data_IF_591694744187
#
_entry.id   IF_591694744187
#
_cell.length_a   1.000
_cell.length_b   1.000
_cell.length_c   1.000
_cell.angle_alpha   90.00
_cell.angle_beta   90.00
_cell.angle_gamma   90.00
#
_symmetry.space_group_name_H-M   'P 1'
#
loop_
_entity.id
_entity.type
_entity.pdbx_description
1 polymer ?
#
# COMPACT_ATOMS: atom_id res chain seq x y z
N UNK A 1 5.23 -27.66 1.65
CA UNK A 1 6.73 -27.45 0.37
C UNK A 1 6.29 -26.00 -0.22
N UNK A 2 4.95 -26.29 -0.87
CA UNK A 2 4.50 -25.21 -1.66
C UNK A 2 4.45 -23.88 -1.04
N UNK A 3 3.83 -24.03 0.24
CA UNK A 3 3.90 -22.14 0.70
C UNK A 3 4.70 -21.75 0.89
N UNK A 4 5.55 -22.57 1.31
CA UNK A 4 7.09 -22.13 1.59
C UNK A 4 7.94 -21.58 0.28
N UNK A 5 7.60 -22.20 -0.84
CA UNK A 5 7.64 -21.86 -1.86
C UNK A 5 7.89 -20.90 -2.79
N UNK A 6 5.98 -20.38 -2.44
CA UNK A 6 5.68 -19.51 -2.74
C UNK A 6 6.04 -18.25 -1.99
N UNK A 7 6.08 -18.24 -0.23
CA UNK A 7 6.90 -17.27 -0.08
C UNK A 7 8.06 -16.80 -0.20
N UNK A 8 8.95 -18.48 -0.55
CA UNK A 8 10.52 -17.92 -1.06
C UNK A 8 10.63 -17.07 -2.30
N UNK A 9 9.24 -17.59 -3.23
CA UNK A 9 9.30 -16.90 -4.87
C UNK A 9 8.69 -15.25 -4.34
N UNK A 10 7.93 -14.95 -3.65
CA UNK A 10 7.82 -13.24 -3.19
C UNK A 10 8.99 -12.63 -2.79
N UNK A 11 9.77 -13.09 -1.72
CA UNK A 11 11.31 -12.81 -1.40
C UNK A 11 11.98 -12.65 -2.42
N UNK A 12 11.54 -13.37 -3.32
CA UNK A 12 12.65 -13.40 -5.04
C UNK A 12 12.35 -12.39 -5.75
N UNK A 13 10.90 -11.74 -5.27
CA UNK A 13 10.30 -10.58 -6.37
C UNK A 13 10.61 -9.43 -5.95
N UNK A 14 11.94 -8.74 -6.55
CA UNK A 14 12.35 -7.62 -5.66
C UNK A 14 11.69 -6.58 -5.90
N UNK A 15 10.19 -6.30 -6.45
CA UNK A 15 9.61 -4.92 -6.70
C UNK A 15 8.40 -4.88 -5.80
N UNK A 16 7.89 -6.27 -4.75
CA UNK A 16 7.07 -6.02 -3.90
C UNK A 16 7.92 -5.52 -2.72
N UNK A 17 9.05 -5.97 -2.27
CA UNK A 17 9.91 -6.53 -1.76
C UNK A 17 9.98 -4.49 -1.10
N UNK A 18 10.15 -3.11 -1.27
CA UNK A 18 10.19 -2.04 -0.82
C UNK A 18 8.90 -1.47 -0.29
N UNK A 19 8.22 -2.04 0.07
CA UNK A 19 6.75 -1.09 0.46
C UNK A 19 6.27 -1.80 1.84
N UNK A 20 4.91 -1.24 2.04
CA UNK A 20 4.17 -1.69 3.29
C UNK A 20 3.34 -3.03 2.21
N UNK A 21 2.99 -4.02 2.99
CA UNK A 21 2.15 -5.13 2.88
C UNK A 21 1.12 -4.39 2.31
N UNK A 22 -0.12 -5.45 2.23
CA UNK A 22 -1.44 -5.10 2.04
C UNK A 22 -2.11 -5.30 2.92
N UNK A 23 -2.36 -5.44 4.04
CA UNK A 23 -2.79 -5.86 5.54
C UNK A 23 -2.52 -4.48 6.17
N UNK A 24 -1.57 -3.75 6.15
CA UNK A 24 -1.09 -2.66 6.84
C UNK A 24 -1.06 -2.06 6.11
N UNK A 25 -1.29 -1.70 5.07
CA UNK A 25 -1.88 -0.23 4.17
C UNK A 25 -3.37 -0.67 4.62
N UNK A 26 -4.07 -1.61 4.44
CA UNK A 26 -5.42 -1.50 5.13
C UNK A 26 -5.88 -1.38 6.23
N UNK A 27 -4.88 -1.59 7.80
CA UNK A 27 -4.64 -1.23 8.73
C UNK A 27 -4.78 0.56 9.10
N UNK A 28 -3.75 0.82 8.11
CA UNK A 28 -3.59 2.40 7.93
C UNK A 28 -5.03 3.13 7.54
N UNK A 29 -5.46 3.00 6.52
CA UNK A 29 -6.81 3.20 6.03
C UNK A 29 -8.03 2.97 6.63
N UNK A 30 -8.24 2.19 7.94
CA UNK A 30 -8.88 2.06 8.82
C UNK A 30 -8.64 2.83 9.79
N UNK A 31 -7.47 3.49 10.04
CA UNK A 31 -7.24 4.48 10.99
C UNK A 31 -7.38 5.59 10.68
N UNK A 32 -7.39 6.06 9.23
CA UNK A 32 -7.75 6.94 8.40
C UNK A 32 -9.16 7.19 9.01
N UNK A 33 -10.03 6.03 8.76
CA UNK A 33 -11.34 6.05 9.30
C UNK A 33 -12.10 6.44 10.11
N UNK A 34 -11.56 6.14 11.18
CA UNK A 34 -11.38 6.04 12.42
C UNK A 34 -11.25 7.66 13.00
N UNK A 35 -9.88 8.08 12.92
CA UNK A 35 -9.63 9.98 13.01
C UNK A 35 -10.65 10.30 12.60
N UNK A 36 -11.52 10.71 11.76
CA UNK A 36 -13.22 10.50 11.63
C UNK A 36 -12.65 12.45 11.11
N UNK A 37 -13.76 13.52 11.26
CA UNK A 37 -13.98 14.65 10.95
C UNK A 37 -13.03 15.43 11.67
N UNK A 38 -12.77 15.20 12.58
CA UNK A 38 -11.77 15.77 13.77
C UNK A 38 -10.61 15.95 13.11
N UNK A 39 -9.94 15.56 11.90
CA UNK A 39 -8.55 15.56 11.47
C UNK A 39 -8.52 15.46 10.10
N UNK A 40 -9.64 15.31 9.19
CA UNK A 40 -10.21 15.39 8.05
C UNK A 40 -11.14 16.34 7.64
N UNK A 41 -11.02 16.98 6.47
CA UNK A 41 -11.54 17.90 6.10
C UNK A 41 -13.50 17.23 6.20
N UNK A 42 -13.87 18.12 6.61
CA UNK A 42 -15.22 17.37 6.20
C UNK A 42 -15.77 16.77 5.28
N UNK A 43 -15.95 17.68 4.21
CA UNK A 43 -15.98 17.40 2.66
C UNK A 43 -15.14 16.14 2.28
N UNK A 44 -14.34 16.01 2.35
CA UNK A 44 -13.62 14.43 2.52
C UNK A 44 -14.09 13.77 3.13
N UNK A 45 -14.07 13.45 4.25
CA UNK A 45 -14.54 13.01 5.17
C UNK A 45 -15.91 11.76 4.98
N UNK A 46 -16.77 12.93 4.82
CA UNK A 46 -18.28 12.70 4.07
C UNK A 46 -18.22 11.69 2.63
N UNK A 47 -17.32 11.79 1.70
CA UNK A 47 -16.77 11.17 0.84
C UNK A 47 -16.10 9.51 0.85
N UNK A 48 -15.03 9.89 1.50
CA UNK A 48 -14.83 8.54 2.09
C UNK A 48 -15.21 7.60 3.41
N UNK A 49 -16.14 8.39 4.53
CA UNK A 49 -16.75 7.83 5.29
C UNK A 49 -18.33 6.47 4.23
N UNK A 50 -19.12 7.84 3.68
CA UNK A 50 -19.97 6.79 2.45
C UNK A 50 -19.78 5.87 2.29
N UNK A 51 -18.55 6.09 1.18
CA UNK A 51 -17.80 5.08 0.47
C UNK A 51 -16.69 4.45 0.53
N UNK A 52 -16.48 3.78 2.06
CA UNK A 52 -15.58 3.21 2.55
C UNK A 52 -14.83 2.06 2.18
N UNK A 53 -15.50 1.60 1.34
CA UNK A 53 -14.87 -0.10 0.88
C UNK A 53 -14.36 0.37 -0.41
N UNK A 54 -14.65 1.42 -1.19
CA UNK A 54 -14.21 2.23 -2.65
C UNK A 54 -12.90 2.48 -1.91
N UNK A 55 -12.51 3.46 -0.55
CA UNK A 55 -11.58 4.09 -0.21
C UNK A 55 -10.75 2.85 -0.13
N UNK A 56 -11.22 2.28 0.89
CA UNK A 56 -10.09 1.06 1.67
C UNK A 56 -9.75 -0.13 0.40
N UNK A 57 -10.27 -0.09 -1.12
CA UNK A 57 -9.73 -0.76 -1.78
C UNK A 57 -8.75 -0.08 -2.69
N UNK A 58 -9.34 1.08 -2.90
CA UNK A 58 -8.06 2.37 -3.36
C UNK A 58 -6.59 2.22 -2.52
N UNK A 59 -6.39 2.02 -1.40
CA UNK A 59 -5.42 2.38 -0.29
C UNK A 59 -4.44 0.81 -0.38
N UNK A 60 -5.39 -0.26 -1.01
CA UNK A 60 -4.22 -1.30 -1.57
C UNK A 60 -4.28 -1.56 -2.93
N UNK A 61 -4.68 -1.07 -3.63
CA UNK A 61 -5.06 -1.44 -4.91
C UNK A 61 -3.75 -0.57 -5.87
N UNK A 62 -2.73 0.36 -5.81
CA UNK A 62 -1.72 0.80 -6.44
C UNK A 62 -1.02 -0.61 -6.34
N UNK A 63 -0.88 -1.43 -5.36
CA UNK A 63 0.39 -2.48 -5.10
C UNK A 63 -0.49 -3.34 -6.61
N UNK A 64 -1.89 -3.84 -7.54
CA UNK A 64 -2.07 -4.63 -8.36
C UNK A 64 -1.13 -5.04 -9.42
N UNK A 65 -0.82 -3.47 -9.85
CA UNK A 65 0.51 -3.27 -11.22
C UNK A 65 1.80 -3.59 -10.40
N UNK A 66 2.33 -4.70 -10.98
CA UNK A 66 3.45 -5.63 -10.70
C UNK A 66 4.67 -5.12 -11.85
N UNK A 67 6.07 -5.28 -11.50
CA UNK A 67 7.07 -5.55 -12.59
C UNK A 67 7.29 -4.00 -12.54
N UNK A 68 6.97 -2.93 -11.41
CA UNK A 68 7.25 -1.39 -11.78
C UNK A 68 8.58 -0.90 -11.61
N UNK A 69 9.59 -1.66 -11.03
CA UNK A 69 11.10 -1.23 -11.34
C UNK A 69 11.41 -1.50 -12.88
N UNK A 70 10.65 -2.09 -13.78
CA UNK A 70 11.13 -1.89 -15.04
C UNK A 70 10.08 -0.72 -16.04
N UNK A 71 9.49 -0.29 -14.79
CA UNK A 71 8.62 0.96 -15.84
C UNK A 71 9.14 2.44 -15.73
N UNK A 72 8.84 2.79 -17.25
CA UNK A 72 9.56 4.31 -16.91
C UNK A 72 9.27 5.41 -15.65
N UNK A 73 9.86 5.80 -15.26
CA UNK A 73 8.94 6.60 -13.64
C UNK A 73 8.22 7.45 -14.11
N UNK A 74 7.11 7.78 -15.05
CA UNK A 74 5.83 8.22 -15.10
C UNK A 74 4.56 7.67 -15.22
N UNK A 75 5.41 6.29 -15.93
CA UNK A 75 4.43 5.22 -16.13
C UNK A 75 4.28 3.91 -15.07
N UNK A 76 4.51 4.92 -13.65
CA UNK A 76 4.79 4.15 -12.00
C UNK A 76 2.95 4.25 -11.82
N UNK A 77 2.45 3.41 -11.36
CA UNK A 77 1.31 3.46 -10.34
C UNK A 77 1.83 3.95 -9.39
N UNK A 78 3.49 3.79 -8.92
CA UNK A 78 3.43 4.44 -7.70
C UNK A 78 4.11 5.93 -7.69
N UNK A 79 3.69 6.97 -8.73
CA UNK A 79 4.15 8.01 -9.15
C UNK A 79 2.32 9.12 -8.72
N UNK A 80 2.78 10.26 -8.17
CA UNK A 80 1.81 10.84 -8.01
C UNK A 80 1.40 11.99 -8.99
N UNK A 81 1.97 11.67 -9.78
CA UNK A 81 1.55 12.69 -11.29
C UNK A 81 0.16 11.74 -11.35
N UNK A 82 0.45 10.25 -11.54
CA UNK A 82 -0.42 9.55 -12.30
C UNK A 82 -1.78 8.98 -10.88
N UNK A 83 -1.48 9.38 -9.74
CA UNK A 83 -2.25 9.29 -8.72
C UNK A 83 -3.25 11.04 -8.89
N UNK A 84 -2.84 11.98 -8.77
CA UNK A 84 -3.35 13.23 -9.84
C UNK A 84 -4.24 12.99 -10.98
N UNK A 85 -3.27 12.16 -12.04
CA UNK A 85 -4.15 12.37 -13.33
C UNK A 85 -5.47 10.84 -12.58
N UNK A 86 -5.54 10.35 -12.40
CA UNK A 86 -6.28 9.62 -11.45
C UNK A 86 -7.37 10.30 -10.94
N UNK A 87 -7.45 11.44 -9.84
CA UNK A 87 -8.08 12.12 -9.17
C UNK A 87 -8.59 12.85 -10.30
N UNK A 88 -8.32 13.72 -11.01
CA UNK A 88 -8.52 15.08 -12.12
C UNK A 88 -9.82 13.82 -13.03
N UNK A 89 -9.70 12.73 -13.22
CA UNK A 89 -10.30 11.41 -13.90
C UNK A 89 -11.91 11.09 -13.17
N UNK A 90 -11.95 11.51 -11.74
CA UNK A 90 -12.70 10.83 -11.21
C UNK A 90 -14.28 11.55 -11.04
N UNK A 91 -15.17 11.15 -11.45
CA UNK A 91 -16.22 11.68 -11.98
C UNK A 91 -17.37 11.67 -10.96
N UNK A 92 -17.32 10.59 -10.01
CA UNK A 92 -18.39 10.12 -9.06
C UNK A 92 -17.76 10.15 -7.48
N UNK A 93 -18.22 10.36 -6.72
CA UNK A 93 -17.56 10.40 -5.55
C UNK A 93 -17.76 8.86 -4.38
N UNK A 94 -17.73 7.85 -5.27
CA UNK A 94 -17.05 6.58 -5.45
C UNK A 94 -15.66 6.65 -6.04
N UNK A 95 -16.06 7.13 -6.59
CA UNK A 95 -13.99 7.49 -7.69
C UNK A 95 -13.60 7.92 -6.83
N UNK A 96 -13.71 9.45 -6.04
CA UNK A 96 -13.59 10.04 -5.43
C UNK A 96 -12.53 9.45 -4.11
N UNK A 97 -13.57 8.33 -3.71
CA UNK A 97 -13.12 7.89 -2.54
C UNK A 97 -11.75 6.79 -2.68
N UNK A 98 -12.18 6.32 -3.65
CA UNK A 98 -11.19 5.21 -4.44
C UNK A 98 -9.96 6.22 -4.61
N UNK A 99 -9.86 6.95 -5.05
CA UNK A 99 -8.28 8.08 -5.07
C UNK A 99 -8.35 8.36 -3.88
N UNK A 100 -8.87 9.02 -3.23
CA UNK A 100 -8.02 9.37 -1.50
C UNK A 100 -7.49 8.11 -1.45
N UNK A 101 -8.08 6.50 -1.04
CA UNK A 101 -7.65 5.57 -0.87
C UNK A 101 -6.14 5.51 -1.62
N UNK A 102 -6.19 5.56 -2.85
CA UNK A 102 -4.86 5.42 -3.69
C UNK A 102 -3.68 6.30 -3.62
N UNK A 103 -4.28 8.03 -2.97
CA UNK A 103 -2.99 8.78 -2.94
C UNK A 103 -2.63 8.73 -1.25
N UNK A 104 -3.59 7.90 -0.29
CA UNK A 104 -2.99 8.22 0.72
C UNK A 104 -2.21 6.63 0.76
N UNK A 105 -2.52 5.74 0.31
CA UNK A 105 -1.36 4.17 0.01
C UNK A 105 -0.66 5.12 -0.01
N UNK A 106 0.35 5.67 -1.60
CA UNK A 106 1.32 6.43 -1.74
C UNK A 106 2.45 7.04 -0.64
N UNK A 107 0.99 7.78 0.11
CA UNK A 107 1.96 8.81 1.41
C UNK A 107 2.52 7.85 2.75
N UNK A 108 1.57 6.38 2.47
CA UNK A 108 2.44 5.38 3.78
C UNK A 108 3.74 4.84 2.69
N UNK A 109 3.55 4.73 1.84
CA UNK A 109 4.86 4.03 0.79
C UNK A 109 6.04 5.00 1.42
N UNK A 110 5.77 6.53 1.11
CA UNK A 110 6.87 7.64 1.40
C UNK A 110 7.97 7.26 2.47
N UNK A 111 7.15 6.67 3.89
CA UNK A 111 8.11 6.41 4.76
C UNK A 111 8.98 5.27 4.38
N UNK A 112 8.16 3.70 4.39
CA UNK A 112 8.82 2.99 4.15
C UNK A 112 10.12 3.03 3.15
N UNK A 113 10.09 3.86 2.21
CA UNK A 113 11.01 3.94 0.78
C UNK A 113 12.08 4.57 1.40
N UNK A 114 11.60 5.39 2.34
CA UNK A 114 13.16 6.36 2.47
C UNK A 114 13.94 6.34 3.74
N UNK A 115 13.26 5.06 4.43
CA UNK A 115 14.40 4.54 5.74
C UNK A 115 15.98 4.11 4.98
N UNK A 116 16.61 4.70 5.61
CA UNK A 116 17.80 3.82 5.88
C UNK A 116 18.28 2.68 5.61
N UNK A 117 18.99 2.57 4.38
CA UNK A 117 19.29 0.79 3.68
C UNK A 117 19.80 0.02 4.92
N UNK A 118 18.90 -0.98 5.21
CA UNK A 118 19.43 -2.15 5.92
C UNK A 118 20.64 -2.58 5.24
N UNK A 119 21.58 -2.81 6.30
CA UNK A 119 22.88 -3.66 6.51
C UNK A 119 22.33 -5.11 5.76
N UNK A 120 21.33 -5.66 6.64
CA UNK A 120 20.87 -7.19 6.05
C UNK A 120 20.37 -7.27 4.63
N UNK A 121 20.50 -8.37 4.16
CA UNK A 121 19.86 -8.65 3.03
C UNK A 121 18.50 -9.05 3.29
N UNK A 122 17.42 -8.48 2.28
CA UNK A 122 16.05 -8.47 2.91
C UNK A 122 15.39 -7.61 3.32
N UNK A 123 15.97 -6.82 4.45
CA UNK A 123 15.97 -6.26 5.57
C UNK A 123 13.85 -5.43 5.49
N UNK A 124 14.42 -4.71 4.02
CA UNK A 124 12.43 -4.46 3.73
C UNK A 124 11.35 -5.53 4.06
N UNK A 125 11.65 -6.15 3.47
CA UNK A 125 11.17 -7.92 3.38
C UNK A 125 10.86 -8.11 4.60
N UNK A 126 11.73 -8.46 5.23
CA UNK A 126 11.50 -8.68 6.81
C UNK A 126 10.30 -7.61 7.45
N UNK A 127 10.86 -5.84 7.21
CA UNK A 127 10.07 -5.43 7.73
C UNK A 127 8.73 -5.13 7.75
N UNK A 128 8.06 -5.48 6.91
CA UNK A 128 6.78 -5.57 6.12
C UNK A 128 6.46 -6.86 6.31
N UNK A 129 6.59 -7.80 6.58
CA UNK A 129 6.75 -9.41 7.24
C UNK A 129 6.21 -9.26 8.79
N UNK A 130 7.20 -8.37 9.33
CA UNK A 130 6.90 -8.29 10.75
C UNK A 130 5.58 -7.17 10.99
N UNK A 131 5.41 -6.11 10.12
CA UNK A 131 4.30 -5.22 10.21
C UNK A 131 2.98 -5.87 10.33
N UNK A 132 3.23 -6.75 8.64
CA UNK A 132 1.52 -7.12 8.54
C UNK A 132 1.49 -8.36 9.84
N UNK A 133 2.04 -9.38 10.61
CA UNK A 133 2.33 -9.73 11.38
C UNK A 133 1.45 -9.85 12.46
N UNK A 134 1.82 -8.05 12.85
CA UNK A 134 0.97 -7.27 14.06
C UNK A 134 -0.14 -6.84 13.79
N UNK A 135 -0.54 -6.89 12.60
CA UNK A 135 -1.95 -6.44 12.16
C UNK A 135 -3.07 -7.21 12.16
N UNK A 136 -4.37 -7.32 13.21
CA UNK A 136 -5.32 -7.33 14.05
C UNK A 136 -6.03 -8.48 12.59
N UNK A 137 -6.31 -9.63 13.33
CA UNK A 137 -7.19 -10.62 12.36
C UNK A 137 -8.66 -9.61 11.66
N UNK A 138 -9.22 -8.81 12.73
CA UNK A 138 -10.60 -8.86 12.12
C UNK A 138 -10.18 -7.32 10.35
N UNK A 139 -9.15 -6.84 10.57
CA UNK A 139 -9.11 -6.59 9.56
C UNK A 139 -8.56 -7.29 8.01
N UNK A 140 -7.75 -8.57 8.15
CA UNK A 140 -8.03 -9.55 7.12
C UNK A 140 -9.29 -10.07 7.01
N UNK A 141 -10.50 -10.02 7.89
CA UNK A 141 -11.86 -10.30 7.71
C UNK A 141 -12.41 -9.33 6.66
N UNK A 142 -12.03 -8.08 6.92
CA UNK A 142 -12.67 -7.09 6.00
C UNK A 142 -12.77 -7.06 4.29
N UNK A 143 -11.44 -7.17 4.62
CA UNK A 143 -10.94 -7.73 2.88
C UNK A 143 -11.24 -8.32 2.65
N UNK A 144 -11.67 -9.91 2.97
CA UNK A 144 -12.12 -10.53 2.40
C UNK A 144 -13.57 -10.46 1.98
N UNK A 145 -14.82 -9.91 2.51
CA UNK A 145 -15.90 -9.23 2.12
C UNK A 145 -15.89 -7.68 1.81
N UNK A 146 -14.89 -7.39 1.02
CA UNK A 146 -15.07 -5.78 -0.34
C UNK A 146 -15.60 -6.89 -1.14
N UNK A 147 -16.89 -5.75 -1.32
CA UNK A 147 -17.71 -6.48 -3.00
C UNK A 147 -17.06 -6.49 -4.21
N UNK A 148 -16.95 -7.70 -4.47
CA UNK A 148 -16.47 -7.98 -5.92
C UNK A 148 -16.93 -7.08 -6.99
N UNK A 149 -17.97 -6.47 -7.33
CA UNK A 149 -18.45 -5.82 -8.43
C UNK A 149 -18.03 -4.28 -8.32
N UNK A 150 -17.53 -3.71 -6.79
CA UNK A 150 -16.94 -2.43 -6.39
C UNK A 150 -15.69 -2.79 -6.97
N UNK A 151 -15.10 -3.73 -6.51
CA UNK A 151 -13.23 -4.43 -6.99
C UNK A 151 -13.56 -3.68 -8.15
N UNK A 152 -14.73 -4.45 -9.30
CA UNK A 152 -14.40 -4.67 -10.39
C UNK A 152 -14.14 -3.21 -11.15
N UNK A 153 -15.70 -2.30 -10.84
CA UNK A 153 -15.47 -1.18 -11.38
C UNK A 153 -14.52 -0.20 -11.15
N UNK A 154 -14.36 -0.24 -10.07
CA UNK A 154 -12.80 0.57 -9.50
C UNK A 154 -11.43 -0.04 -10.90
N UNK A 155 -11.34 -1.51 -10.74
CA UNK A 155 -10.31 -1.93 -11.36
C UNK A 155 -10.45 -1.42 -12.66
N UNK A 156 -11.45 -1.53 -13.77
CA UNK A 156 -11.55 -0.47 -15.20
C UNK A 156 -11.80 0.61 -14.98
N UNK A 157 -11.93 1.29 -13.94
CA UNK A 157 -11.77 2.65 -13.66
C UNK A 157 -9.93 3.18 -14.19
N UNK A 158 -9.52 2.03 -13.23
CA UNK A 158 -8.23 2.41 -13.01
C UNK A 158 -7.16 2.09 -14.26
N UNK A 159 -7.39 0.74 -14.79
CA UNK A 159 -7.22 0.34 -15.70
C UNK A 159 -7.37 1.36 -17.17
N UNK A 160 -8.23 2.07 -17.33
CA UNK A 160 -8.52 3.20 -18.06
C UNK A 160 -7.45 4.09 -17.91
N UNK A 161 -7.28 4.10 -16.97
CA UNK A 161 -6.56 5.17 -16.63
C UNK A 161 -4.74 5.28 -16.20
N UNK A 162 -4.24 3.96 -15.88
CA UNK A 162 -2.81 3.57 -15.75
C UNK A 162 -2.51 3.01 -16.76
N UNK A 163 -1.25 3.28 -17.75
CA UNK A 163 -1.06 2.61 -18.20
C UNK A 163 -0.23 1.19 -18.00
N UNK A 164 0.21 0.27 -18.48
CA UNK A 164 0.29 -1.02 -17.98
C UNK A 164 1.42 -1.48 -19.10
N UNK A 165 2.80 -1.89 -18.91
CA UNK A 165 3.92 -2.47 -19.82
C UNK A 165 4.39 -3.70 -20.01
N UNK A 166 3.42 -4.25 -18.83
CA UNK A 166 4.41 -6.10 -19.16
C UNK A 166 3.51 -6.91 -19.24
N UNK A 167 2.13 -6.37 -18.36
CA UNK A 167 0.80 -7.65 -18.12
C UNK A 167 -0.32 -6.99 -18.50
N UNK A 168 -1.48 -7.60 -18.70
CA UNK A 168 -2.83 -7.44 -18.84
C UNK A 168 -2.89 -7.19 -17.50
N UNK A 169 -3.94 -6.27 -17.33
CA UNK A 169 -4.55 -5.98 -15.71
C UNK A 169 -5.12 -7.01 -15.10
N UNK A 170 -5.59 -8.17 -15.92
CA UNK A 170 -6.16 -8.94 -15.14
C UNK A 170 -4.94 -10.51 -14.46
N UNK A 171 -3.67 -10.44 -15.48
CA UNK A 171 -2.66 -11.03 -15.00
C UNK A 171 -2.03 -10.09 -13.43
N UNK A 172 -1.81 -8.71 -13.71
CA UNK A 172 -1.39 -8.49 -12.04
C UNK A 172 -2.46 -8.73 -11.33
N UNK A 173 -3.88 -8.28 -11.35
CA UNK A 173 -4.73 -8.89 -10.32
C UNK A 173 -4.79 -10.22 -10.01
N UNK A 174 -4.53 -11.26 -10.86
CA UNK A 174 -4.41 -12.61 -9.99
C UNK A 174 -3.10 -12.88 -9.44
N UNK A 175 -2.07 -12.30 -9.72
CA UNK A 175 -1.25 -12.58 -8.62
C UNK A 175 -1.01 -11.63 -7.31
N UNK A 176 -1.45 -10.42 -7.16
CA UNK A 176 -2.10 -9.85 -6.11
C UNK A 176 -2.81 -10.53 -5.23
N UNK A 177 -4.22 -11.42 -5.85
CA UNK A 177 -4.79 -12.18 -5.36
C UNK A 177 -4.12 -13.22 -4.60
N UNK A 178 -3.12 -13.61 -5.37
CA UNK A 178 -1.97 -14.79 -4.54
C UNK A 178 -1.58 -14.05 -3.27
N UNK A 179 -0.90 -12.79 -3.46
CA UNK A 179 -0.11 -12.27 -2.44
C UNK A 179 -1.72 -11.99 -1.27
N UNK A 180 -2.18 -11.48 -1.05
CA UNK A 180 -3.37 -11.41 -0.54
C UNK A 180 -3.72 -12.47 0.38
N UNK A 181 -3.63 -13.73 -0.50
CA UNK A 181 -3.90 -15.22 0.03
C UNK A 181 -2.70 -15.64 1.41
N UNK A 182 -2.00 -14.95 0.55
CA UNK A 182 -0.77 -15.20 1.87
C UNK A 182 -0.45 -14.75 3.23
N UNK A 183 -1.39 -12.78 2.96
CA UNK A 183 -1.34 -12.18 3.91
C UNK A 183 -2.46 -12.81 4.95
N UNK A 184 -3.33 -13.29 4.29
CA UNK A 184 -4.42 -14.74 4.79
C UNK A 184 -4.47 -15.52 5.95
N UNK A 185 -2.90 -15.60 6.18
CA UNK A 185 -2.59 -17.13 6.58
C UNK A 185 -2.60 -16.71 8.33
N UNK A 186 -3.41 -17.60 8.90
CA UNK A 186 -4.47 -17.11 10.49
C UNK A 186 -2.68 -17.06 11.40
N UNK A 187 -2.05 -17.40 11.17
CA UNK A 187 -0.89 -17.63 11.91
C UNK A 187 0.82 -17.17 11.67
N UNK A 188 0.89 -16.06 11.79
CA UNK A 188 2.18 -15.26 12.05
C UNK A 188 3.26 -15.85 12.75
N UNK A 189 2.47 -16.66 13.69
CA UNK A 189 4.04 -16.57 15.10
C UNK A 189 4.91 -17.82 14.38
N UNK A 190 5.11 -18.10 13.69
CA UNK A 190 5.90 -18.86 13.50
C UNK A 190 7.16 -18.42 12.82
N UNK A 191 6.51 -17.64 11.62
CA UNK A 191 7.52 -16.96 10.77
C UNK A 191 7.83 -15.77 11.60
N UNK A 192 7.20 -14.82 12.76
CA UNK A 192 7.43 -13.68 13.28
C UNK A 192 8.53 -14.39 14.34
N UNK A 193 8.42 -15.23 14.93
CA UNK A 193 9.44 -16.14 15.96
C UNK A 193 10.71 -16.60 15.29
N UNK A 194 10.87 -17.22 13.67
CA UNK A 194 11.45 -17.17 12.97
C UNK A 194 12.55 -16.14 12.78
N UNK A 195 11.97 -15.15 12.32
CA UNK A 195 12.31 -13.47 12.33
C UNK A 195 13.28 -13.14 13.49
N UNK A 196 12.52 -13.52 14.43
CA UNK A 196 13.17 -13.06 15.75
C UNK A 196 13.91 -13.36 15.81
N UNK A 197 14.14 -14.94 16.10
CA UNK A 197 15.37 -15.67 16.17
C UNK A 197 16.58 -15.38 15.76
N UNK A 198 16.42 -14.89 14.39
CA UNK A 198 17.59 -15.33 13.80
C UNK A 198 18.33 -13.93 13.00
N UNK A 199 17.28 -12.67 13.37
CA UNK A 199 17.29 -11.53 13.07
C UNK A 199 16.64 -10.60 14.63
N UNK A 200 17.02 -10.48 15.29
CA UNK A 200 16.29 -10.22 16.72
C UNK A 200 16.59 -8.62 16.85
N UNK A 201 17.77 -7.91 16.34
CA UNK A 201 18.12 -6.93 16.39
C UNK A 201 17.75 -5.71 15.57
N UNK A 202 17.07 -6.09 14.31
CA UNK A 202 17.48 -5.32 12.80
C UNK A 202 16.19 -4.32 13.01
N UNK A 203 15.05 -5.05 13.15
CA UNK A 203 14.11 -3.80 13.65
C UNK A 203 13.15 -3.88 14.65
N UNK A 204 13.03 -3.19 15.71
CA UNK A 204 12.51 -3.15 16.57
C UNK A 204 10.57 -2.96 16.43
N UNK A 205 9.79 -3.69 17.32
CA UNK A 205 8.25 -3.33 17.16
C UNK A 205 7.88 -1.82 17.52
N UNK A 206 9.02 -1.13 17.93
CA UNK A 206 8.85 0.31 18.32
C UNK A 206 8.67 1.15 17.21
N UNK A 207 9.89 0.51 16.48
CA UNK A 207 9.88 1.62 15.17
C UNK A 207 8.87 0.93 14.25
N UNK A 208 8.39 -0.11 14.00
CA UNK A 208 7.46 -0.32 13.46
C UNK A 208 6.06 0.24 13.27
N UNK A 209 5.78 0.74 14.54
CA UNK A 209 4.78 1.66 15.38
C UNK A 209 4.86 2.99 15.06
N UNK A 210 6.06 3.33 15.42
CA UNK A 210 6.81 4.90 14.32
C UNK A 210 6.72 5.31 13.07
N UNK A 211 7.19 4.42 12.08
CA UNK A 211 6.59 4.23 10.68
C UNK A 211 5.32 4.05 10.44
N UNK A 212 4.00 3.54 11.32
CA UNK A 212 3.02 3.32 11.15
C UNK A 212 2.25 4.48 11.62
N UNK A 213 2.84 5.19 12.56
CA UNK A 213 2.61 6.79 12.94
C UNK A 213 3.01 7.65 12.06
N UNK A 214 3.99 7.67 11.84
CA UNK A 214 4.45 8.61 10.63
C UNK A 214 3.77 8.46 9.28
N UNK A 215 3.31 6.96 8.81
CA UNK A 215 2.43 6.94 7.53
C UNK A 215 1.23 7.86 7.75
N UNK A 216 0.69 7.58 8.89
CA UNK A 216 -0.86 7.86 9.13
C UNK A 216 -0.52 9.62 9.24
N UNK A 217 0.10 10.38 9.62
CA UNK A 217 0.50 11.69 9.54
C UNK A 217 0.68 12.39 8.51
N UNK A 218 1.14 11.53 7.80
CA UNK A 218 1.72 11.81 6.09
C UNK A 218 0.42 11.08 5.22
N UNK A 219 -0.21 10.70 5.47
CA UNK A 219 -1.65 10.43 4.80
C UNK A 219 -2.42 11.55 5.47
N UNK A 220 -2.40 11.99 6.83
CA UNK A 220 -3.67 13.22 6.86
C UNK A 220 -3.07 14.42 6.19
N UNK A 221 -1.52 14.56 6.62
CA UNK A 221 -1.33 15.90 5.55
C UNK A 221 -1.23 15.93 4.47
N UNK A 222 -1.49 15.03 3.30
CA UNK A 222 -2.14 15.17 1.93
C UNK A 222 -3.70 15.11 1.59
N UNK A 223 -4.23 14.56 2.77
CA UNK A 223 -5.78 14.86 3.12
C UNK A 223 -6.39 16.17 3.41
N UNK A 224 -5.46 16.99 4.17
CA UNK A 224 -5.36 18.32 4.93
C UNK A 224 -5.18 19.34 3.63
N UNK A 225 -4.10 19.51 3.11
CA UNK A 225 -3.42 20.04 2.11
C UNK A 225 -3.45 19.85 0.72
N UNK A 226 -3.85 18.76 0.36
CA UNK A 226 -3.88 18.12 -0.79
C UNK A 226 -2.76 18.39 -1.92
N UNK A 227 -2.59 19.16 -2.89
CA UNK A 227 -1.43 19.58 -4.22
C UNK A 227 -0.69 20.69 -3.26
N UNK A 228 -0.93 21.19 -2.12
CA UNK A 228 0.33 21.91 -1.54
C UNK A 228 1.05 20.93 -0.44
N UNK A 229 0.66 19.86 -0.14
CA UNK A 229 1.43 18.92 0.96
C UNK A 229 2.22 19.18 0.75
N UNK A 230 3.13 18.56 1.92
CA UNK A 230 4.95 18.98 1.86
C UNK A 230 5.26 17.41 1.68
N UNK A 231 4.52 15.99 1.70
CA UNK A 231 4.42 15.13 1.32
C UNK A 231 4.92 15.12 -0.17
N UNK A 232 4.18 15.58 -1.14
CA UNK A 232 4.56 15.37 -2.06
C UNK A 232 6.05 15.48 -3.04
N UNK A 233 7.30 16.10 -2.04
CA UNK A 233 8.23 16.29 -2.21
C UNK A 233 9.08 14.91 -1.99
N UNK A 234 8.82 14.18 -1.44
CA UNK A 234 8.77 12.57 -1.36
C UNK A 234 8.95 11.62 -2.45
N UNK A 235 9.61 11.19 -3.28
CA UNK A 235 8.96 10.15 -4.37
C UNK A 235 8.16 8.96 -3.41
N UNK A 236 6.93 8.25 -3.70
CA UNK A 236 6.41 7.36 -3.06
C UNK A 236 7.55 5.92 -3.19
N UNK A 237 8.34 5.51 -4.19
CA UNK A 237 9.38 4.92 -4.32
C UNK A 237 11.04 5.25 -3.55
N UNK A 238 10.89 6.19 -2.62
CA UNK A 238 12.25 6.64 -1.97
C UNK A 238 13.51 6.74 -3.20
N UNK A 239 14.41 6.63 -2.81
CA UNK A 239 15.11 7.00 -3.69
C UNK A 239 15.93 6.08 -4.46
N UNK A 240 14.89 5.49 -5.12
CA UNK A 240 15.24 4.94 -6.03
C UNK A 240 15.50 5.94 -7.42
N UNK A 241 15.51 7.32 -7.31
CA UNK A 241 16.68 8.37 -8.34
C UNK A 241 17.65 8.31 -8.12
N UNK A 242 18.51 7.86 -6.89
CA UNK A 242 19.92 7.74 -6.87
C UNK A 242 20.62 6.75 -8.31
N UNK A 243 20.05 6.31 -8.60
CA UNK A 243 20.51 4.98 -9.99
C UNK A 243 20.66 5.57 -11.29
N UNK A 244 19.80 6.53 -11.43
CA UNK A 244 19.67 7.19 -13.15
C UNK A 244 20.47 8.08 -13.24
N UNK A 245 21.34 8.84 -12.84
CA UNK A 245 22.63 9.81 -13.15
C UNK A 245 23.77 9.18 -13.38
#
# INVERSE_FOLDING_TARGET
MFIVSCLLSILLIPSIADAWGPLTHLYLGYQVLDFGAALIPAGIYSIIKKYKNDFLYGNISADIFLGRRFHEHDKNSHSWDNAWKLFEAAKTNRQKAFVYGYLTHLCADTVVHNLQKSWVPFGHSILELKAESLVDKKYRRTFKHLDKVMQKKNDVFMEDKLESLFFSFKTHKRIFKGVLLLSRLPNYAPISNFIDDRFPYEIPVSDIHSFRHESLTRMLELLNNGKDSVVLQEHPLGRYQRKAS
#
